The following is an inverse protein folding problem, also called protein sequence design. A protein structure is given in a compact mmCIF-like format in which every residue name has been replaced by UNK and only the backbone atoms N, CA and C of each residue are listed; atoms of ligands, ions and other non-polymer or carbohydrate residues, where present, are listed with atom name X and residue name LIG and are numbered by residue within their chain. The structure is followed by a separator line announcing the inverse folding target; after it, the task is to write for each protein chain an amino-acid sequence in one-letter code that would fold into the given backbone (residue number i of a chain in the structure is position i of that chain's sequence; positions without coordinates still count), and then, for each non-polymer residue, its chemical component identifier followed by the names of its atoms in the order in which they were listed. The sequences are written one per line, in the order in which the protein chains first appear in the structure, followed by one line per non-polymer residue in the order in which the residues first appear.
data_IF_129334607855
#
_entry.id   IF_129334607855
#
_cell.length_a   1.000
_cell.length_b   1.000
_cell.length_c   1.000
_cell.angle_alpha   90.00
_cell.angle_beta   90.00
_cell.angle_gamma   90.00
#
_symmetry.space_group_name_H-M   'P 1'
#
loop_
_entity.id
_entity.type
_entity.pdbx_description
1 polymer ?
#
# COMPACT_ATOMS: atom_id res chain seq x y z
N UNK A 1 -17.64 2.51 16.24
CA UNK A 1 -17.25 1.64 16.49
C UNK A 1 -15.72 1.64 16.72
N UNK A 2 -15.34 1.57 17.14
CA UNK A 2 -13.77 1.54 17.57
C UNK A 2 -13.09 1.08 17.28
N UNK A 3 -12.73 0.28 16.14
CA UNK A 3 -11.84 -0.70 15.58
C UNK A 3 -10.70 0.01 16.18
N UNK A 4 -9.76 -1.42 16.91
CA UNK A 4 -8.47 -1.16 17.00
C UNK A 4 -7.75 -2.20 16.48
N UNK A 5 -6.26 -0.96 15.11
CA UNK A 5 -6.00 -1.55 13.93
C UNK A 5 -5.22 -2.57 14.83
N UNK A 6 -5.26 -3.95 14.22
CA UNK A 6 -4.49 -4.87 14.43
C UNK A 6 -3.23 -5.13 14.18
N UNK A 7 -1.43 -5.28 15.06
CA UNK A 7 -0.40 -4.95 14.53
C UNK A 7 0.75 -5.39 15.67
N UNK A 8 1.59 -5.53 15.40
CA UNK A 8 2.75 -6.30 15.97
C UNK A 8 2.65 -7.66 16.59
N UNK A 9 1.96 -8.11 16.07
CA UNK A 9 1.45 -9.79 16.03
C UNK A 9 2.48 -10.45 16.95
N UNK A 10 2.25 -11.04 17.91
CA UNK A 10 3.39 -12.05 18.19
C UNK A 10 2.95 -13.59 17.67
N UNK A 11 3.63 -13.79 16.31
CA UNK A 11 3.87 -15.44 16.60
C UNK A 11 4.39 -16.62 17.16
N UNK A 12 4.27 -17.36 17.26
CA UNK A 12 5.34 -18.61 17.53
C UNK A 12 5.72 -19.60 16.51
N UNK A 13 6.75 -19.66 16.28
CA UNK A 13 7.98 -18.72 16.54
C UNK A 13 8.17 -17.47 16.13
N UNK A 14 8.49 -16.78 16.33
CA UNK A 14 9.17 -15.46 16.12
C UNK A 14 8.77 -14.97 14.88
N UNK A 15 7.96 -14.22 14.18
CA UNK A 15 7.80 -13.64 13.21
C UNK A 15 9.43 -13.02 12.70
N UNK A 16 9.71 -13.50 11.45
CA UNK A 16 11.28 -12.70 11.36
C UNK A 16 10.89 -12.30 9.88
N UNK A 17 11.49 -11.47 9.16
CA UNK A 17 11.57 -10.68 7.95
C UNK A 17 12.59 -11.35 7.02
N UNK A 18 12.31 -12.20 6.16
CA UNK A 18 13.41 -12.86 4.90
C UNK A 18 13.39 -11.69 4.16
N UNK A 19 14.70 -11.05 3.61
CA UNK A 19 15.20 -10.39 2.73
C UNK A 19 15.08 -10.92 1.47
N UNK A 20 14.58 -10.15 0.30
CA UNK A 20 13.88 -10.68 -1.08
C UNK A 20 14.85 -10.39 -1.68
N UNK A 21 15.65 -11.57 -2.30
CA UNK A 21 16.64 -11.80 -3.18
C UNK A 21 16.83 -11.92 -4.92
N UNK A 22 15.06 -12.16 -5.16
CA UNK A 22 14.41 -12.40 -6.24
C UNK A 22 14.24 -11.21 -6.89
N UNK A 23 15.23 -10.91 -8.08
CA UNK A 23 15.05 -9.92 -8.89
C UNK A 23 14.50 -9.63 -9.21
N UNK A 24 13.56 -9.82 -10.09
CA UNK A 24 11.86 -10.13 -10.70
C UNK A 24 11.09 -9.54 -9.45
N UNK A 25 11.39 -10.48 -8.64
CA UNK A 25 10.37 -9.76 -7.41
C UNK A 25 10.46 -8.36 -6.97
N UNK A 26 11.86 -8.10 -6.36
CA UNK A 26 12.57 -6.98 -6.18
C UNK A 26 11.57 -5.82 -7.25
N UNK A 27 11.99 -5.87 -8.79
CA UNK A 27 11.20 -4.99 -9.63
C UNK A 27 9.91 -4.65 -9.23
N UNK A 28 9.10 -5.98 -9.54
CA UNK A 28 7.74 -6.09 -9.55
C UNK A 28 7.02 -5.08 -8.44
N UNK A 29 7.72 -5.59 -7.12
CA UNK A 29 7.54 -4.92 -5.82
C UNK A 29 7.81 -3.54 -5.82
N UNK A 30 8.95 -2.98 -6.36
CA UNK A 30 9.63 -1.54 -6.69
C UNK A 30 8.26 -0.67 -7.33
N UNK A 31 8.21 -1.40 -8.61
CA UNK A 31 7.20 -0.76 -9.15
C UNK A 31 5.53 -0.51 -8.60
N UNK A 32 5.49 -1.15 -7.36
CA UNK A 32 3.64 -0.76 -7.22
C UNK A 32 3.79 -0.63 -5.71
N UNK A 33 5.16 -0.75 -5.00
CA UNK A 33 5.06 -0.54 -3.62
C UNK A 33 6.28 0.54 -3.64
N UNK A 34 6.34 1.45 -4.04
CA UNK A 34 7.93 2.18 -3.98
C UNK A 34 8.36 2.70 -2.63
N UNK A 35 9.38 2.78 -2.10
CA UNK A 35 10.14 3.39 -0.86
C UNK A 35 10.31 4.61 -0.77
N UNK A 36 9.60 5.78 -1.43
CA UNK A 36 9.93 6.82 -1.48
C UNK A 36 10.72 7.82 -0.81
N UNK A 37 11.05 7.25 0.86
CA UNK A 37 11.86 7.84 1.43
C UNK A 37 13.56 7.71 1.73
N UNK A 38 14.19 6.69 0.50
CA UNK A 38 14.85 6.07 0.25
C UNK A 38 15.04 5.89 -1.50
N UNK A 39 16.62 6.64 -1.84
CA UNK A 39 16.66 6.01 -2.72
C UNK A 39 16.55 4.51 -3.56
N UNK A 40 16.73 4.51 -4.83
CA UNK A 40 16.47 3.15 -5.30
C UNK A 40 17.31 2.02 -4.72
N UNK A 41 18.65 2.17 -4.71
CA UNK A 41 19.68 1.68 -3.88
C UNK A 41 19.48 0.99 -2.82
N UNK A 42 19.59 1.66 -1.86
CA UNK A 42 19.23 1.86 -0.74
C UNK A 42 17.72 1.04 -0.81
N UNK A 43 16.85 1.19 -0.99
CA UNK A 43 15.50 0.89 -0.64
C UNK A 43 15.55 -0.70 -1.30
N UNK A 44 16.08 -1.11 -2.44
CA UNK A 44 16.36 -2.74 -3.05
C UNK A 44 17.17 -3.58 -1.96
N UNK A 45 18.12 -2.62 -1.32
CA UNK A 45 19.06 -3.75 -0.64
C UNK A 45 18.55 -3.77 1.14
N UNK A 46 18.32 -2.53 1.07
CA UNK A 46 17.75 -2.64 2.68
C UNK A 46 16.48 -2.78 3.24
N UNK A 47 15.44 -2.42 2.10
CA UNK A 47 14.06 -3.04 1.48
C UNK A 47 13.27 -2.30 3.27
N UNK A 48 13.47 -1.46 3.83
CA UNK A 48 13.42 -0.67 5.20
C UNK A 48 11.73 -0.73 5.67
N UNK A 49 11.06 -0.25 4.15
CA UNK A 49 9.67 -0.55 4.54
C UNK A 49 8.60 -1.60 4.40
N UNK A 50 9.46 -2.35 3.47
CA UNK A 50 8.81 -3.85 3.40
C UNK A 50 9.01 -4.64 4.33
N UNK A 51 10.39 -4.76 5.15
CA UNK A 51 10.03 -5.17 6.25
C UNK A 51 9.78 -4.52 7.61
N UNK A 52 9.31 -3.24 7.67
CA UNK A 52 8.76 -2.71 8.83
C UNK A 52 7.15 -3.32 8.35
N UNK A 53 6.41 -3.00 7.31
CA UNK A 53 5.16 -3.13 7.04
C UNK A 53 4.69 -4.37 6.81
N UNK A 54 5.65 -5.35 6.78
CA UNK A 54 5.03 -7.40 6.99
C UNK A 54 5.35 -7.30 8.60
N UNK A 55 6.60 -6.91 9.35
CA UNK A 55 7.13 -7.39 10.59
C UNK A 55 5.47 -6.51 11.74
N UNK A 56 5.18 -5.21 11.08
CA UNK A 56 4.00 -4.97 11.56
C UNK A 56 2.29 -5.19 11.20
N UNK A 57 2.34 -5.45 10.23
CA UNK A 57 0.94 -5.83 9.72
C UNK A 57 1.23 -7.14 9.12
N UNK A 58 2.17 -7.73 8.52
CA UNK A 58 2.19 -8.86 7.84
C UNK A 58 2.00 -10.36 9.10
N UNK A 59 2.99 -9.66 10.31
CA UNK A 59 2.49 -10.83 11.23
C UNK A 59 1.48 -11.55 11.75
N UNK A 60 0.72 -10.56 12.12
CA UNK A 60 -0.73 -10.68 12.40
C UNK A 60 -1.82 -11.76 10.82
N UNK A 61 -0.99 -11.77 9.97
CA UNK A 61 -1.72 -12.77 8.77
C UNK A 61 -0.97 -14.22 8.80
N UNK A 62 -0.05 -13.80 9.47
CA UNK A 62 1.71 -15.40 9.21
C UNK A 62 0.60 -16.79 8.72
N UNK A 63 -0.24 -17.10 9.60
CA UNK A 63 -0.66 -18.23 9.45
C UNK A 63 -1.12 -18.75 7.83
N UNK A 64 -1.90 -17.88 7.66
CA UNK A 64 -2.39 -17.70 6.31
C UNK A 64 -1.54 -17.43 5.00
N UNK A 65 -0.81 -16.11 5.15
CA UNK A 65 0.16 -15.31 4.51
C UNK A 65 1.11 -15.28 4.78
N UNK A 66 2.10 -16.13 4.59
CA UNK A 66 3.28 -16.37 4.46
C UNK A 66 4.08 -15.19 3.84
N UNK A 67 5.22 -14.32 4.19
CA UNK A 67 6.22 -13.56 3.56
C UNK A 67 5.60 -13.33 2.07
N UNK A 68 6.29 -14.19 1.10
CA UNK A 68 5.93 -14.20 -0.08
C UNK A 68 4.54 -14.39 -0.44
N UNK A 69 3.35 -14.75 0.11
CA UNK A 69 2.33 -14.46 0.12
C UNK A 69 1.23 -13.08 0.46
N UNK A 70 2.12 -12.45 1.35
CA UNK A 70 1.52 -11.42 1.77
C UNK A 70 1.71 -9.99 0.79
N UNK A 71 3.08 -10.06 0.17
CA UNK A 71 3.69 -9.25 -0.40
C UNK A 71 2.88 -9.98 -2.15
N UNK A 72 2.70 -10.99 -2.18
CA UNK A 72 2.03 -11.00 -3.84
C UNK A 72 0.71 -10.63 -3.90
N UNK A 73 -0.58 -11.04 -2.26
CA UNK A 73 -1.66 -10.13 -2.75
C UNK A 73 -1.84 -9.03 -2.70
N UNK A 74 -0.60 -7.86 -2.05
CA UNK A 74 -0.28 -6.44 -1.54
C UNK A 74 -0.02 -6.30 -3.36
N UNK A 75 0.51 -7.10 -3.92
CA UNK A 75 0.64 -6.29 -5.34
C UNK A 75 -0.97 -6.81 -6.34
N UNK A 76 -1.42 -7.92 -6.13
CA UNK A 76 -2.42 -8.03 -6.95
C UNK A 76 -3.79 -7.57 -6.38
N UNK A 77 -3.84 -7.03 -5.44
CA UNK A 77 -4.60 -5.88 -5.10
C UNK A 77 -4.17 -4.21 -5.62
N UNK A 78 -3.05 -4.55 -5.53
CA UNK A 78 -3.29 -2.93 -6.15
C UNK A 78 -2.87 -3.11 -7.64
N UNK A 79 -2.82 -4.20 -8.52
CA UNK A 79 -3.00 -3.80 -9.94
C UNK A 79 -5.02 -4.61 -10.32
N UNK A 80 -5.44 -4.79 -9.28
CA UNK A 80 -7.02 -5.00 -9.56
C UNK A 80 -7.29 -3.39 -9.58
N UNK A 81 -7.19 -2.49 -8.88
CA UNK A 81 -7.62 -1.47 -8.89
C UNK A 81 -6.99 -0.03 -9.49
N UNK A 82 -7.08 0.13 -10.44
CA UNK A 82 -6.29 1.63 -11.26
C UNK A 82 -7.28 2.51 -10.40
N UNK A 83 -7.13 3.40 -9.69
CA UNK A 83 -7.24 3.97 -9.13
C UNK A 83 -7.22 5.41 -9.98
N UNK A 84 -6.13 5.96 -10.18
CA UNK A 84 -5.88 7.19 -11.26
C UNK A 84 -6.61 7.10 -12.37
N UNK A 85 -6.57 5.81 -13.02
CA UNK A 85 -7.60 5.98 -14.39
C UNK A 85 -9.15 5.99 -14.29
N UNK A 86 -9.58 5.42 -13.05
CA UNK A 86 -10.46 5.44 -12.73
C UNK A 86 -11.64 6.93 -11.92
N UNK A 87 -10.29 7.68 -11.33
CA UNK A 87 -10.65 9.28 -11.14
C UNK A 87 -10.58 9.51 -12.37
N UNK A 88 -9.49 9.30 -13.36
CA UNK A 88 -9.72 10.19 -14.69
C UNK A 88 -10.49 9.72 -15.36
N UNK A 89 -11.41 8.74 -15.46
CA UNK A 89 -12.37 8.41 -16.33
C UNK A 89 -13.40 9.14 -15.77
N UNK A 90 -13.94 9.64 -14.59
CA UNK A 90 -14.72 10.43 -13.63
C UNK A 90 -14.42 11.87 -13.22
N UNK A 91 -13.17 12.44 -14.81
CA UNK A 91 -13.26 14.00 -15.09
C UNK A 91 -12.43 14.61 -14.10
N UNK A 92 -11.71 13.52 -12.77
CA UNK A 92 -10.87 13.82 -11.78
C UNK A 92 -9.54 13.46 -11.89
N UNK A 93 -8.67 14.73 -12.13
CA UNK A 93 -7.17 14.54 -12.50
C UNK A 93 -6.30 15.18 -11.55
N UNK A 94 -5.39 14.92 -11.11
CA UNK A 94 -4.06 15.39 -10.59
C UNK A 94 -3.97 17.08 -11.03
N UNK A 95 -4.10 18.36 -10.14
CA UNK A 95 -3.76 19.43 -9.94
C UNK A 95 -5.08 20.14 -10.02
N UNK A 96 -6.01 19.53 -9.62
CA UNK A 96 -7.31 20.23 -9.00
C UNK A 96 -8.03 19.98 -8.03
N UNK A 97 -8.98 20.79 -7.30
CA UNK A 97 -9.61 20.31 -6.00
C UNK A 97 -11.01 19.96 -6.75
N UNK A 98 -11.28 18.96 -5.64
CA UNK A 98 -12.70 18.27 -6.33
C UNK A 98 -13.66 17.98 -4.72
N UNK A 99 -14.71 17.78 -4.92
CA UNK A 99 -15.39 17.40 -3.72
C UNK A 99 -15.05 15.84 -3.38
N UNK A 100 -14.84 15.88 -2.32
CA UNK A 100 -14.72 14.82 -1.66
C UNK A 100 -16.03 12.94 -1.87
N UNK A 101 -17.59 14.19 -1.90
CA UNK A 101 -18.27 13.20 -2.55
C UNK A 101 -18.23 12.61 -3.89
N UNK A 102 -17.24 13.20 -5.28
CA UNK A 102 -16.85 13.15 -6.17
C UNK A 102 -15.92 11.85 -6.28
N UNK A 103 -14.87 12.11 -5.55
CA UNK A 103 -14.09 11.30 -5.49
C UNK A 103 -14.21 9.83 -5.05
N UNK A 104 -15.28 9.64 -3.98
CA UNK A 104 -16.01 8.68 -3.19
C UNK A 104 -16.72 7.67 -3.96
N UNK A 105 -17.42 8.74 -5.02
CA UNK A 105 -18.38 7.93 -5.98
C UNK A 105 -17.89 7.01 -6.99
N UNK A 106 -16.72 8.01 -7.71
CA UNK A 106 -15.61 6.94 -8.67
C UNK A 106 -15.31 6.17 -8.07
N UNK A 107 -14.43 6.09 -7.34
CA UNK A 107 -13.78 4.96 -6.23
C UNK A 107 -14.76 3.77 -6.26
N UNK A 108 -16.00 3.82 -5.75
CA UNK A 108 -17.50 3.08 -5.14
C UNK A 108 -17.37 2.24 -6.57
N UNK A 109 -17.13 2.54 -7.94
CA UNK A 109 -17.59 1.93 -8.97
C UNK A 109 -16.91 0.82 -9.54
N UNK A 110 -15.58 0.87 -8.79
CA UNK A 110 -14.61 -0.06 -9.30
C UNK A 110 -14.35 -1.29 -7.47
N UNK A 111 -14.26 -0.47 -6.20
CA UNK A 111 -14.11 -1.12 -5.07
C UNK A 111 -15.48 -1.83 -4.73
N UNK A 112 -16.78 -1.80 -4.91
CA UNK A 112 -18.43 -2.12 -4.23
C UNK A 112 -18.09 -1.43 -3.11
N UNK A 113 -17.84 -1.29 -2.27
CA UNK A 113 -17.85 -0.04 -1.09
C UNK A 113 -17.19 0.70 -1.30
N UNK A 114 -17.38 1.90 -0.21
CA UNK A 114 -17.29 3.11 0.00
C UNK A 114 -16.07 2.78 0.57
N UNK A 115 -14.87 4.27 -0.08
CA UNK A 115 -13.38 3.92 0.18
C UNK A 115 -13.46 4.59 1.52
N UNK A 116 -12.17 4.54 2.60
CA UNK A 116 -12.16 5.43 3.50
C UNK A 116 -11.05 6.45 2.98
N UNK A 117 -11.59 7.76 2.71
CA UNK A 117 -10.53 8.87 2.29
C UNK A 117 -9.71 9.11 3.60
N UNK A 118 -8.47 9.73 3.05
CA UNK A 118 -7.54 10.20 4.24
C UNK A 118 -6.71 11.74 3.72
N UNK A 119 -7.06 12.58 3.82
CA UNK A 119 -6.68 13.92 3.42
C UNK A 119 -4.73 14.28 4.11
N UNK A 120 -4.40 14.65 3.33
CA UNK A 120 -3.27 15.48 4.25
C UNK A 120 -3.64 17.00 4.03
N UNK A 121 -3.36 17.87 5.00
CA UNK A 121 -3.41 19.44 4.89
C UNK A 121 -2.03 20.24 3.91
N UNK A 122 -2.36 20.35 2.94
CA UNK A 122 -1.33 20.98 2.28
C UNK A 122 -1.47 22.54 2.66
N UNK A 123 0.32 22.80 3.38
CA UNK A 123 0.16 24.69 4.15
C UNK A 123 0.78 25.15 2.59
N UNK A 124 0.65 26.54 2.56
CA UNK A 124 0.86 27.38 1.56
C UNK A 124 2.72 27.14 1.66
N UNK A 125 2.84 26.45 0.09
CA UNK A 125 5.27 26.78 0.23
C UNK A 125 5.08 25.27 -0.52
N UNK A 126 4.48 24.49 0.12
CA UNK A 126 4.95 22.74 -0.43
C UNK A 126 4.71 22.51 -1.48
N UNK A 127 5.48 22.95 -2.82
CA UNK A 127 5.14 22.66 -4.04
C UNK A 127 5.83 21.01 -4.16
#
# INVERSE_FOLDING_TARGET
NKSVMLNNCVGYPKVGYNIIMDVRKLSELDKRWPQLKYDYQTGIDEQYLWKKEFLKHGSCGIKRYPQPAYFDLAMNLKDKFDLLSTLRNHGITPGSTYQLDDIEKAIKTVSIKVPSLKCIEKYPGDV
#
